data_IF_995341904654
#
_entry.id   IF_995341904654
#
_cell.length_a   1.000
_cell.length_b   1.000
_cell.length_c   1.000
_cell.angle_alpha   90.00
_cell.angle_beta   90.00
_cell.angle_gamma   90.00
#
_symmetry.space_group_name_H-M   'P 1'
#
loop_
_entity.id
_entity.type
_entity.pdbx_description
1 polymer ?
#
# COMPACT_ATOMS: atom_id res chain seq x y z
N UNK A 1 7.30 14.18 20.14
CA UNK A 1 7.73 13.77 21.36
C UNK A 1 9.30 13.29 21.66
N UNK A 2 9.10 14.03 22.83
CA UNK A 2 11.07 14.44 23.64
C UNK A 2 11.19 13.63 24.70
N UNK A 3 12.76 12.82 24.91
CA UNK A 3 13.14 12.17 25.76
C UNK A 3 13.80 12.93 26.83
N UNK A 4 13.92 12.13 27.88
CA UNK A 4 14.92 12.56 29.20
C UNK A 4 16.35 11.63 29.15
N UNK A 5 17.44 12.42 28.39
CA UNK A 5 18.58 11.08 28.19
C UNK A 5 19.20 10.61 29.21
N UNK A 6 18.74 11.01 30.74
CA UNK A 6 18.67 10.84 31.91
C UNK A 6 18.79 9.68 32.19
N UNK A 7 17.18 8.93 32.13
CA UNK A 7 16.87 7.97 32.37
C UNK A 7 17.57 6.44 32.02
N UNK A 8 17.24 5.62 33.18
CA UNK A 8 17.79 4.09 32.77
C UNK A 8 16.74 3.99 31.82
N UNK A 9 17.15 2.82 30.68
CA UNK A 9 16.47 2.12 29.87
C UNK A 9 14.89 1.59 30.50
N UNK A 10 14.88 0.92 32.14
CA UNK A 10 14.12 0.34 32.47
C UNK A 10 12.63 1.37 32.67
N UNK A 11 13.13 2.83 32.49
CA UNK A 11 12.35 4.08 33.59
C UNK A 11 12.04 5.01 32.08
N UNK A 12 12.52 4.52 30.79
CA UNK A 12 12.50 5.43 29.82
C UNK A 12 11.47 6.22 29.53
N UNK A 13 11.22 7.79 29.84
CA UNK A 13 9.72 8.77 29.35
C UNK A 13 10.05 9.20 28.46
N UNK A 14 9.14 9.74 28.10
CA UNK A 14 8.82 10.31 26.96
C UNK A 14 8.23 12.10 27.16
N UNK A 15 8.00 12.69 26.64
CA UNK A 15 6.95 14.24 26.92
C UNK A 15 6.77 14.98 25.33
N UNK A 16 5.58 16.03 25.81
CA UNK A 16 5.84 16.85 24.77
C UNK A 16 5.50 18.39 25.34
N UNK A 17 6.33 19.46 24.55
CA UNK A 17 6.23 20.85 24.57
C UNK A 17 4.43 21.22 24.70
N UNK A 18 4.02 21.72 25.68
CA UNK A 18 2.57 22.33 25.55
C UNK A 18 2.54 23.57 25.18
N UNK A 19 3.29 24.49 25.23
CA UNK A 19 3.51 25.91 25.02
C UNK A 19 5.08 26.45 25.31
N UNK A 20 5.44 27.54 24.85
CA UNK A 20 6.71 28.30 25.39
C UNK A 20 6.30 29.78 25.18
N UNK A 21 6.30 30.53 26.26
CA UNK A 21 5.68 31.09 26.58
C UNK A 21 7.09 32.31 26.95
N UNK A 22 8.09 33.18 26.42
CA UNK A 22 9.33 33.68 27.49
C UNK A 22 10.37 32.94 27.58
N UNK A 23 10.44 32.63 28.68
CA UNK A 23 11.94 31.55 29.17
C UNK A 23 11.20 30.35 29.72
N UNK A 24 9.75 30.02 29.17
CA UNK A 24 9.49 29.08 30.23
C UNK A 24 8.58 28.52 29.50
N UNK A 25 8.56 26.72 29.67
CA UNK A 25 8.44 25.87 28.98
C UNK A 25 7.45 25.49 29.89
N UNK A 26 6.60 25.01 29.19
CA UNK A 26 5.34 24.16 29.85
C UNK A 26 5.26 22.91 29.07
N UNK A 27 6.03 21.70 29.69
CA UNK A 27 6.29 20.20 29.34
C UNK A 27 5.59 18.98 29.87
N UNK A 28 4.44 18.36 29.53
CA UNK A 28 4.03 16.98 29.84
C UNK A 28 4.53 15.82 29.29
N UNK A 29 5.31 15.19 30.70
CA UNK A 29 6.05 13.79 30.80
C UNK A 29 5.10 12.69 30.43
N UNK A 30 5.00 11.94 29.58
CA UNK A 30 4.29 10.62 29.51
C UNK A 30 4.92 9.87 29.23
N UNK A 31 4.69 9.22 31.53
CA UNK A 31 5.14 7.65 31.97
C UNK A 31 4.47 7.28 32.81
N UNK A 32 4.13 5.78 32.62
CA UNK A 32 3.47 4.49 33.37
C UNK A 32 3.73 3.88 34.21
N UNK A 33 5.25 4.84 34.68
CA UNK A 33 6.17 4.72 36.27
C UNK A 33 6.00 5.36 37.41
N UNK A 34 5.11 4.94 38.40
CA UNK A 34 4.95 5.78 39.11
C UNK A 34 6.18 5.99 40.07
N UNK A 35 7.27 5.28 39.98
CA UNK A 35 8.74 5.94 40.61
C UNK A 35 9.22 6.47 40.11
N UNK A 36 9.02 7.73 38.89
CA UNK A 36 9.60 8.57 38.15
C UNK A 36 8.98 9.54 38.82
N UNK A 37 10.17 10.67 38.93
CA UNK A 37 9.91 12.06 39.81
C UNK A 37 9.15 12.94 38.76
N UNK A 38 9.54 12.93 37.60
CA UNK A 38 8.86 13.81 36.28
C UNK A 38 7.52 13.17 35.77
N UNK A 39 6.71 13.60 35.85
CA UNK A 39 5.10 12.92 35.55
C UNK A 39 4.20 14.12 35.20
N UNK A 40 3.55 14.20 34.29
CA UNK A 40 2.47 14.56 34.26
C UNK A 40 3.06 16.61 33.23
N UNK A 41 1.81 17.52 33.65
CA UNK A 41 2.59 18.55 33.37
C UNK A 41 3.61 19.31 34.07
N UNK A 42 4.94 20.20 33.88
CA UNK A 42 6.16 20.53 34.36
C UNK A 42 6.60 21.73 33.46
N UNK A 43 6.54 22.93 34.49
CA UNK A 43 6.84 23.73 33.97
C UNK A 43 8.22 24.13 33.94
N UNK A 44 9.33 24.07 32.92
CA UNK A 44 10.59 24.09 33.23
C UNK A 44 10.72 25.99 33.04
N UNK A 45 12.08 26.35 32.95
CA UNK A 45 12.77 27.34 32.65
C UNK A 45 13.75 26.77 31.52
N UNK A 46 14.10 27.39 30.48
CA UNK A 46 14.83 27.00 29.20
C UNK A 46 16.04 26.42 29.66
N UNK A 47 16.85 26.90 30.63
CA UNK A 47 17.79 26.44 30.56
C UNK A 47 17.76 25.10 31.17
N UNK A 48 17.10 25.06 32.64
CA UNK A 48 16.68 23.53 32.98
C UNK A 48 15.71 22.64 31.86
N UNK A 49 15.02 23.08 31.27
CA UNK A 49 14.56 22.38 29.68
C UNK A 49 15.49 21.56 29.53
N UNK A 50 16.71 22.67 28.73
CA UNK A 50 17.33 21.76 27.77
C UNK A 50 18.40 20.75 28.70
N UNK A 51 19.00 21.08 30.15
CA UNK A 51 19.71 20.34 30.43
C UNK A 51 18.66 18.39 31.47
N UNK A 52 17.23 18.70 30.74
CA UNK A 52 16.53 17.33 30.97
C UNK A 52 16.61 16.68 29.76
N UNK A 53 16.24 17.28 29.04
CA UNK A 53 16.03 16.57 26.94
C UNK A 53 17.61 16.83 26.49
N UNK A 54 18.68 17.20 26.74
CA UNK A 54 20.07 17.37 26.04
C UNK A 54 20.74 16.21 25.95
N UNK A 55 21.15 15.63 24.99
CA UNK A 55 21.17 16.24 23.47
C UNK A 55 19.62 15.47 22.73
N UNK A 56 18.66 15.88 22.69
CA UNK A 56 17.19 15.27 21.87
C UNK A 56 17.30 14.78 21.08
N UNK A 57 17.07 13.43 21.50
CA UNK A 57 16.43 12.53 20.13
C UNK A 57 15.20 12.60 20.00
N UNK A 58 14.51 13.66 19.68
CA UNK A 58 13.10 14.01 18.72
C UNK A 58 13.02 12.58 17.84
N UNK A 59 12.58 11.63 18.07
CA UNK A 59 12.17 10.56 17.21
C UNK A 59 10.59 10.73 17.44
N UNK A 60 9.81 12.17 16.88
CA UNK A 60 8.64 12.56 16.47
C UNK A 60 8.54 11.40 14.95
N UNK A 61 7.60 11.04 14.20
CA UNK A 61 6.98 10.78 13.04
C UNK A 61 6.05 11.64 12.40
N UNK A 62 5.78 12.47 13.20
CA UNK A 62 4.35 13.28 12.84
C UNK A 62 4.99 15.01 12.35
N UNK A 63 6.28 15.15 12.76
CA UNK A 63 6.67 16.53 12.69
C UNK A 63 7.72 16.92 11.46
N UNK A 64 8.09 17.67 10.83
CA UNK A 64 8.74 18.33 10.14
C UNK A 64 10.08 19.23 10.93
N UNK A 65 10.92 18.96 11.11
CA UNK A 65 12.15 19.88 11.67
C UNK A 65 12.40 20.67 10.52
N UNK A 66 12.54 22.34 11.18
CA UNK A 66 13.10 23.26 10.07
C UNK A 66 14.75 23.15 10.25
N UNK A 67 15.28 22.43 11.44
CA UNK A 67 16.27 22.59 12.15
C UNK A 67 17.05 21.37 11.16
N UNK A 68 18.14 21.32 10.64
CA UNK A 68 18.72 20.72 9.26
C UNK A 68 19.43 19.69 9.74
N UNK A 69 19.72 19.77 11.11
CA UNK A 69 20.50 18.70 12.09
C UNK A 69 19.54 17.56 12.45
N UNK A 70 18.48 17.95 12.75
CA UNK A 70 17.55 17.33 13.52
C UNK A 70 16.35 16.17 11.99
N UNK A 71 16.32 17.05 11.09
CA UNK A 71 15.58 16.40 9.74
C UNK A 71 17.15 15.32 9.06
N UNK A 72 18.36 15.80 9.21
CA UNK A 72 19.22 14.98 8.57
C UNK A 72 19.48 13.62 9.99
N UNK A 73 18.77 13.71 11.06
CA UNK A 73 18.91 12.53 11.98
C UNK A 73 17.74 11.78 11.52
N UNK A 74 16.43 12.39 11.57
CA UNK A 74 14.84 11.39 11.32
C UNK A 74 15.58 11.08 9.61
N UNK A 75 15.65 11.73 8.69
CA UNK A 75 16.05 10.87 7.58
C UNK A 75 17.04 9.78 7.40
N UNK A 76 17.90 9.67 8.12
CA UNK A 76 18.74 8.75 8.37
C UNK A 76 18.24 7.17 9.11
N UNK A 77 17.70 7.48 10.18
CA UNK A 77 16.41 6.51 10.74
C UNK A 77 15.62 5.96 10.03
N UNK A 78 14.79 6.92 8.75
CA UNK A 78 13.59 6.42 8.31
C UNK A 78 14.59 5.49 7.28
N UNK A 79 15.60 5.92 6.56
CA UNK A 79 16.12 5.46 5.42
C UNK A 79 16.83 3.74 6.14
N UNK A 80 17.12 4.38 7.13
CA UNK A 80 17.74 2.62 7.43
C UNK A 80 17.22 1.85 8.87
N UNK A 81 16.10 2.07 9.54
CA UNK A 81 15.38 1.72 10.52
C UNK A 81 14.84 -0.22 10.30
N UNK A 82 14.54 -0.13 8.84
CA UNK A 82 14.70 -1.50 8.61
C UNK A 82 15.59 -2.83 8.81
N UNK A 83 16.62 -2.01 9.07
CA UNK A 83 18.07 -3.37 9.16
C UNK A 83 17.88 -3.55 10.69
N UNK A 84 17.90 -2.18 11.36
CA UNK A 84 17.70 -2.17 12.87
C UNK A 84 16.84 -3.44 13.78
N UNK A 85 15.34 -3.47 12.77
CA UNK A 85 14.32 -4.27 13.04
C UNK A 85 14.88 -5.70 12.77
N UNK A 86 15.49 -5.72 11.15
CA UNK A 86 15.48 -7.12 10.71
C UNK A 86 16.38 -7.59 11.64
N UNK A 87 17.54 -7.44 12.31
CA UNK A 87 18.75 -8.05 13.17
C UNK A 87 18.42 -7.92 14.42
N UNK A 88 17.38 -6.94 14.93
CA UNK A 88 16.91 -7.58 16.07
C UNK A 88 15.76 -8.85 15.87
N UNK A 89 15.16 -8.93 14.92
CA UNK A 89 13.92 -9.86 14.83
C UNK A 89 14.56 -11.03 14.82
N UNK A 90 15.87 -10.91 13.93
CA UNK A 90 16.72 -12.18 13.33
C UNK A 90 17.52 -12.53 14.25
N UNK A 91 17.76 -12.07 15.91
CA UNK A 91 18.39 -12.59 17.15
C UNK A 91 17.54 -13.52 17.28
N UNK A 92 18.60 -14.48 18.46
CA UNK A 92 18.00 -15.15 19.34
C UNK A 92 16.68 -14.62 20.68
N UNK A 93 15.73 -14.97 20.71
CA UNK A 93 14.46 -14.43 21.54
C UNK A 93 14.13 -12.97 21.58
N UNK A 94 14.72 -12.25 19.76
CA UNK A 94 14.21 -11.69 19.70
C UNK A 94 14.41 -10.43 20.40
N UNK A 95 15.79 -10.28 21.06
CA UNK A 95 16.71 -9.56 21.84
C UNK A 95 17.96 -9.28 21.82
N UNK A 96 18.81 -8.09 21.85
CA UNK A 96 20.36 -7.76 21.79
C UNK A 96 20.33 -7.39 23.54
N UNK A 97 21.91 -7.59 24.06
CA UNK A 97 22.19 -6.92 24.97
C UNK A 97 22.23 -5.33 24.62
N UNK A 98 21.76 -4.82 25.99
CA UNK A 98 22.18 -2.97 25.73
C UNK A 98 22.67 -2.48 24.77
N UNK A 99 24.37 -2.72 25.18
CA UNK A 99 25.57 -2.54 24.28
C UNK A 99 25.67 -2.13 22.97
N UNK A 100 25.18 -4.68 22.22
CA UNK A 100 25.20 -4.86 21.15
C UNK A 100 23.72 -3.92 20.28
N UNK A 101 22.90 -3.52 20.96
CA UNK A 101 22.09 -2.60 20.29
C UNK A 101 22.14 -0.97 20.02
N UNK A 102 22.78 -1.09 21.09
CA UNK A 102 23.77 0.64 20.95
C UNK A 102 24.51 1.00 20.00
N UNK A 103 25.78 -0.65 19.24
CA UNK A 103 26.42 -1.02 18.41
C UNK A 103 25.99 -0.69 17.38
N UNK A 104 24.68 -1.82 16.81
CA UNK A 104 23.83 -1.70 16.20
C UNK A 104 23.31 -0.48 15.32
N UNK A 105 22.78 0.32 16.40
CA UNK A 105 21.77 1.82 16.28
C UNK A 105 23.28 2.31 15.15
N UNK A 106 24.26 2.18 15.62
CA UNK A 106 25.62 3.16 14.94
C UNK A 106 26.30 2.75 13.78
N UNK A 107 26.38 1.14 13.67
CA UNK A 107 26.70 0.85 12.49
C UNK A 107 25.47 1.00 11.32
N UNK A 108 24.16 0.72 11.30
CA UNK A 108 23.21 0.38 10.42
C UNK A 108 22.59 2.36 10.24
N UNK A 109 22.60 2.77 11.69
CA UNK A 109 21.86 4.27 10.84
C UNK A 109 23.13 4.97 11.11
N UNK A 110 24.02 5.09 11.38
CA UNK A 110 25.22 6.35 11.41
C UNK A 110 25.28 7.23 12.63
N UNK A 111 24.69 6.84 13.31
CA UNK A 111 24.41 7.59 14.46
C UNK A 111 25.53 7.17 15.86
N UNK A 112 25.74 8.30 16.50
CA UNK A 112 26.58 8.28 17.58
C UNK A 112 26.08 7.35 18.50
N UNK A 113 27.30 7.20 19.84
CA UNK A 113 26.18 6.38 21.03
C UNK A 113 25.40 6.96 21.74
N UNK A 114 25.39 8.02 22.36
CA UNK A 114 24.64 9.04 22.85
C UNK A 114 23.47 9.11 22.09
N UNK A 115 23.16 9.42 21.00
CA UNK A 115 21.71 9.56 19.50
C UNK A 115 21.05 8.08 19.86
N UNK A 116 22.37 6.88 19.69
CA UNK A 116 21.23 5.84 19.81
C UNK A 116 21.29 5.29 20.84
N UNK A 117 21.41 5.60 22.35
CA UNK A 117 21.16 5.53 23.47
C UNK A 117 19.29 6.14 23.39
N UNK A 118 19.33 7.41 23.04
CA UNK A 118 18.26 8.25 22.89
C UNK A 118 16.82 7.87 21.61
N UNK A 119 17.38 7.27 20.71
CA UNK A 119 16.89 6.34 19.99
C UNK A 119 15.75 4.98 20.93
N UNK A 120 17.01 4.28 21.22
CA UNK A 120 16.30 3.20 21.81
C UNK A 120 15.66 3.46 23.28
N UNK A 121 15.77 4.48 24.14
CA UNK A 121 14.75 5.36 25.04
C UNK A 121 12.97 5.22 24.51
N UNK A 122 13.58 6.45 23.14
CA UNK A 122 11.98 6.57 22.11
C UNK A 122 11.27 5.28 22.22
N UNK A 123 12.12 4.16 21.43
CA UNK A 123 10.68 2.90 21.08
C UNK A 123 10.44 2.30 22.57
N UNK A 124 11.38 2.28 23.18
CA UNK A 124 10.86 1.90 24.77
C UNK A 124 9.90 2.30 24.86
N UNK A 125 9.40 3.89 25.31
CA UNK A 125 8.24 4.68 25.56
C UNK A 125 7.05 3.98 24.61
N UNK A 126 7.97 4.13 23.35
CA UNK A 126 6.73 4.12 21.90
C UNK A 126 6.07 2.29 22.12
N UNK A 127 6.66 1.67 22.84
CA UNK A 127 6.13 0.25 22.80
C UNK A 127 7.09 -0.45 21.89
N UNK A 128 7.66 0.04 20.72
CA UNK A 128 8.58 -1.54 20.04
C UNK A 128 9.83 -1.75 20.20
N UNK A 129 10.24 -1.86 21.13
CA UNK A 129 11.31 -1.95 22.23
C UNK A 129 10.24 -2.23 23.79
N UNK A 130 10.88 -3.17 24.30
CA UNK A 130 10.84 -3.60 25.20
C UNK A 130 12.11 -3.85 26.43
N UNK A 131 12.50 -3.19 27.24
CA UNK A 131 13.34 -3.32 28.17
C UNK A 131 13.82 -4.78 28.83
N UNK A 132 14.22 -5.44 29.06
CA UNK A 132 14.65 -7.24 29.71
C UNK A 132 15.61 -7.31 30.71
N UNK A 133 15.62 -7.08 32.11
CA UNK A 133 16.85 -7.40 32.97
C UNK A 133 16.82 -9.00 33.44
N UNK A 134 17.74 -9.97 32.98
CA UNK A 134 18.25 -10.90 33.62
C UNK A 134 19.60 -10.89 34.39
N UNK A 135 19.38 -12.20 34.84
CA UNK A 135 20.46 -12.59 35.56
C UNK A 135 22.06 -12.36 34.97
N UNK A 136 22.30 -12.84 33.72
CA UNK A 136 23.50 -12.60 32.61
C UNK A 136 23.50 -11.05 31.98
N UNK A 137 22.32 -10.09 32.23
CA UNK A 137 22.92 -8.66 32.00
C UNK A 137 21.25 -7.90 31.49
N UNK A 138 21.40 -6.86 31.24
CA UNK A 138 20.33 -6.03 30.49
C UNK A 138 20.44 -5.96 28.86
N UNK A 139 18.76 -5.90 28.55
CA UNK A 139 18.80 -6.60 27.16
C UNK A 139 17.96 -5.53 26.53
N UNK A 140 17.82 -5.27 25.16
CA UNK A 140 16.39 -4.39 24.92
C UNK A 140 16.09 -5.62 23.83
N UNK A 141 14.65 -6.02 23.69
CA UNK A 141 14.05 -6.61 22.98
C UNK A 141 12.69 -6.14 22.39
N UNK A 142 12.38 -6.81 20.93
CA UNK A 142 11.07 -6.08 20.27
C UNK A 142 9.97 -6.39 21.41
N UNK A 143 8.95 -5.28 21.06
CA UNK A 143 7.75 -4.97 21.37
C UNK A 143 6.49 -6.42 21.01
N UNK A 144 6.05 -6.50 21.66
CA UNK A 144 5.28 -7.62 21.12
C UNK A 144 4.08 -7.38 19.80
N UNK A 145 3.49 -6.28 20.11
CA UNK A 145 3.14 -5.70 18.71
C UNK A 145 4.06 -5.09 17.24
N UNK A 146 5.27 -4.73 17.69
CA UNK A 146 6.53 -4.95 16.90
C UNK A 146 6.71 -6.42 16.33
N UNK A 147 6.94 -7.49 16.94
CA UNK A 147 6.88 -8.61 16.27
C UNK A 147 5.62 -9.33 15.75
N UNK A 148 4.48 -9.28 16.29
CA UNK A 148 3.25 -10.04 15.40
C UNK A 148 3.10 -9.08 14.08
N UNK A 149 3.42 -7.88 14.00
CA UNK A 149 3.94 -6.59 13.22
C UNK A 149 4.92 -7.31 12.07
N UNK A 150 6.02 -7.68 12.67
CA UNK A 150 7.19 -8.16 11.62
C UNK A 150 6.91 -9.46 10.93
N UNK A 151 5.97 -10.33 12.25
CA UNK A 151 5.86 -11.58 11.30
C UNK A 151 4.92 -11.70 10.84
N UNK A 152 3.60 -10.92 10.46
CA UNK A 152 2.64 -10.69 9.59
C UNK A 152 3.47 -9.93 8.03
N UNK A 153 4.24 -9.30 7.87
CA UNK A 153 5.18 -8.82 7.18
C UNK A 153 5.68 -9.46 6.31
N UNK A 154 6.64 -10.49 7.12
CA UNK A 154 7.23 -11.19 6.56
C UNK A 154 6.67 -12.75 6.25
N UNK A 155 6.01 -13.43 6.65
CA UNK A 155 4.51 -14.27 6.36
C UNK A 155 3.84 -13.64 5.09
N UNK A 156 3.80 -12.38 4.92
CA UNK A 156 3.03 -12.11 3.46
C UNK A 156 3.99 -11.80 2.32
N UNK A 157 5.02 -11.10 2.72
CA UNK A 157 6.46 -11.42 1.92
C UNK A 157 6.80 -13.35 1.59
N UNK A 158 6.49 -14.02 2.53
CA UNK A 158 6.93 -15.09 2.26
C UNK A 158 5.97 -15.86 1.09
N UNK A 159 5.16 -15.76 0.87
CA UNK A 159 3.71 -15.96 -0.41
C UNK A 159 4.15 -15.61 -1.81
N UNK A 160 4.69 -14.40 -1.69
CA UNK A 160 5.51 -13.78 -3.02
C UNK A 160 6.82 -14.32 -3.48
N UNK A 161 7.37 -14.84 -2.22
CA UNK A 161 8.81 -15.80 -2.39
C UNK A 161 8.47 -16.80 -2.77
N UNK A 162 7.06 -17.81 -2.41
CA UNK A 162 7.09 -19.05 -2.55
C UNK A 162 6.82 -18.92 -4.35
N UNK A 163 5.89 -18.13 -5.27
CA UNK A 163 5.32 -17.85 -6.10
C UNK A 163 7.04 -17.76 -7.20
N UNK A 164 8.10 -16.78 -6.73
CA UNK A 164 8.80 -16.11 -7.17
C UNK A 164 10.09 -17.68 -7.37
N UNK A 165 10.01 -18.55 -6.42
CA UNK A 165 10.86 -19.78 -6.44
C UNK A 165 10.46 -20.96 -7.26
N UNK A 166 9.02 -20.70 -7.02
CA UNK A 166 8.24 -21.89 -7.77
C UNK A 166 8.26 -21.69 -9.01
N UNK A 167 8.52 -20.70 -9.93
CA UNK A 167 8.67 -19.96 -10.98
C UNK A 167 10.02 -20.39 -12.04
N UNK A 168 10.72 -20.00 -10.70
CA UNK A 168 12.53 -19.90 -10.84
C UNK A 168 13.21 -21.56 -11.03
N UNK A 169 12.17 -22.30 -10.17
CA UNK A 169 12.51 -24.03 -10.36
C UNK A 169 12.50 -24.72 -12.09
N UNK A 170 11.37 -23.85 -12.50
CA UNK A 170 11.29 -24.93 -14.03
C UNK A 170 12.10 -24.32 -15.03
N UNK A 171 12.94 -22.78 -14.83
CA UNK A 171 13.60 -22.53 -16.09
C UNK A 171 15.13 -23.43 -16.14
N UNK A 172 15.25 -24.26 -14.62
CA UNK A 172 16.42 -25.30 -14.69
C UNK A 172 16.14 -26.52 -15.64
N UNK A 173 14.95 -26.72 -15.98
CA UNK A 173 14.45 -27.89 -15.89
C UNK A 173 13.58 -27.87 -17.66
N UNK A 174 13.18 -26.88 -17.86
CA UNK A 174 12.31 -26.54 -19.76
C UNK A 174 12.84 -25.32 -19.88
N UNK A 175 13.26 -25.50 -21.37
CA UNK A 175 13.86 -24.69 -22.30
C UNK A 175 13.02 -23.89 -23.11
N UNK A 176 11.53 -24.64 -23.29
CA UNK A 176 10.76 -24.21 -24.05
C UNK A 176 9.90 -23.04 -23.71
N UNK A 177 10.09 -22.26 -23.93
CA UNK A 177 9.16 -20.58 -23.74
C UNK A 177 7.49 -20.65 -23.19
N UNK A 178 7.14 -21.04 -24.31
CA UNK A 178 5.65 -21.70 -23.91
C UNK A 178 4.86 -22.06 -23.28
N UNK A 179 6.04 -23.41 -22.84
CA UNK A 179 5.83 -24.44 -22.07
C UNK A 179 5.78 -23.65 -20.59
N UNK A 180 7.46 -23.01 -20.51
CA UNK A 180 7.38 -22.00 -19.15
C UNK A 180 6.27 -21.16 -18.49
N UNK A 181 5.60 -20.50 -19.22
CA UNK A 181 4.68 -19.14 -19.63
C UNK A 181 3.37 -20.21 -19.02
N UNK A 182 2.94 -21.63 -19.12
CA UNK A 182 1.68 -22.18 -19.30
C UNK A 182 2.08 -22.99 -18.25
N UNK A 183 2.58 -22.93 -17.37
CA UNK A 183 3.42 -23.32 -16.41
C UNK A 183 3.12 -21.97 -15.30
N UNK A 184 3.50 -20.88 -15.49
CA UNK A 184 3.67 -19.90 -14.56
C UNK A 184 2.38 -19.46 -14.25
N UNK A 185 1.41 -19.40 -15.87
CA UNK A 185 0.14 -19.05 -15.38
C UNK A 185 -0.68 -20.54 -14.30
N UNK A 186 -0.49 -21.57 -14.54
CA UNK A 186 -1.12 -22.63 -13.88
C UNK A 186 -0.60 -22.80 -12.45
N UNK A 187 0.82 -21.87 -12.19
CA UNK A 187 1.17 -21.80 -11.02
C UNK A 187 0.59 -20.58 -10.25
N UNK A 188 0.62 -19.48 -10.95
CA UNK A 188 -0.55 -18.33 -10.30
C UNK A 188 -1.79 -18.79 -9.89
N UNK A 189 -2.39 -19.79 -11.02
CA UNK A 189 -4.20 -20.11 -10.65
C UNK A 189 -3.61 -20.67 -9.27
N UNK A 190 -2.77 -22.11 -8.88
CA UNK A 190 -2.90 -22.58 -8.07
C UNK A 190 -3.02 -21.71 -6.91
N UNK A 191 -1.84 -20.81 -6.94
CA UNK A 191 -1.46 -20.16 -5.32
C UNK A 191 -2.58 -18.97 -5.22
N UNK A 192 -3.24 -18.71 -5.85
CA UNK A 192 -4.80 -17.90 -6.03
C UNK A 192 -5.77 -18.54 -5.37
N UNK A 193 -6.21 -19.99 -6.15
CA UNK A 193 -7.05 -20.71 -5.56
C UNK A 193 -6.41 -21.26 -4.29
N UNK A 194 -5.92 -20.77 -2.91
CA UNK A 194 -5.43 -21.12 -1.71
C UNK A 194 -5.70 -19.73 -1.24
N UNK A 195 -5.82 -18.60 -1.51
CA UNK A 195 -6.79 -17.41 -0.78
C UNK A 195 -7.99 -17.22 -1.11
N UNK A 196 -8.71 -17.05 -2.79
CA UNK A 196 -9.80 -16.49 -3.42
C UNK A 196 -10.50 -17.75 -2.65
N UNK A 197 -11.80 -16.49 -2.08
CA UNK A 197 -13.03 -17.11 -1.44
C UNK A 197 -13.47 -18.17 -2.74
N UNK A 198 -14.38 -19.35 -1.89
CA UNK A 198 -14.62 -20.51 -2.92
C UNK A 198 -16.16 -19.77 -3.64
N UNK A 199 -16.35 -18.84 -3.29
CA UNK A 199 -17.72 -18.12 -4.01
C UNK A 199 -17.14 -17.93 -5.86
N UNK A 200 -15.54 -17.55 -5.95
CA UNK A 200 -15.00 -17.12 -6.62
C UNK A 200 -14.43 -18.57 -7.58
N UNK A 201 -14.58 -18.43 -8.60
CA UNK A 201 -13.97 -19.53 -9.83
C UNK A 201 -12.59 -18.97 -10.15
N UNK A 202 -11.76 -18.85 -10.10
CA UNK A 202 -10.09 -18.68 -10.85
C UNK A 202 -9.54 -19.87 -12.12
N UNK A 203 -10.01 -19.37 -13.36
CA UNK A 203 -9.44 -19.69 -14.85
C UNK A 203 -9.05 -19.21 -15.18
N UNK A 204 -8.65 -19.79 -16.88
CA UNK A 204 -8.38 -19.01 -17.69
C UNK A 204 -9.06 -18.97 -19.01
N UNK A 205 -9.48 -17.93 -19.73
CA UNK A 205 -10.73 -18.10 -20.36
C UNK A 205 -11.11 -17.01 -21.32
N UNK A 206 -12.32 -16.65 -21.62
CA UNK A 206 -12.58 -15.73 -22.39
C UNK A 206 -13.86 -14.83 -21.66
N UNK A 207 -13.79 -13.37 -21.96
CA UNK A 207 -15.07 -12.62 -21.63
C UNK A 207 -16.12 -12.78 -22.99
N UNK A 208 -17.51 -13.04 -22.94
CA UNK A 208 -18.11 -12.70 -23.74
C UNK A 208 -18.27 -12.10 -24.54
N UNK A 209 -18.66 -12.35 -26.53
CA UNK A 209 -18.10 -11.02 -27.07
C UNK A 209 -16.80 -10.68 -27.36
N UNK A 210 -15.91 -10.75 -26.47
CA UNK A 210 -14.38 -10.68 -26.81
C UNK A 210 -13.77 -11.95 -27.26
N UNK A 211 -12.81 -11.85 -28.09
CA UNK A 211 -11.91 -12.47 -28.66
C UNK A 211 -10.36 -12.72 -28.12
N UNK A 212 -10.49 -11.73 -26.97
CA UNK A 212 -8.72 -11.97 -26.91
C UNK A 212 -9.14 -12.89 -25.07
N UNK A 213 -8.17 -13.72 -25.66
CA UNK A 213 -8.10 -14.88 -24.46
C UNK A 213 -7.31 -14.17 -22.92
N UNK A 214 -8.04 -14.34 -21.93
CA UNK A 214 -7.32 -14.01 -20.71
C UNK A 214 -6.70 -14.96 -19.60
N UNK A 215 -5.54 -14.71 -19.41
CA UNK A 215 -4.23 -15.77 -18.93
C UNK A 215 -5.39 -15.79 -17.37
N UNK A 216 -5.46 -15.22 -16.86
CA UNK A 216 -6.19 -15.79 -15.31
C UNK A 216 -7.88 -14.34 -15.36
N UNK A 217 -9.15 -15.25 -15.00
CA UNK A 217 -9.81 -14.96 -14.82
C UNK A 217 -10.72 -14.89 -13.36
N UNK A 218 -11.07 -14.50 -12.79
CA UNK A 218 -12.08 -14.39 -10.90
C UNK A 218 -12.90 -13.99 -11.65
N UNK A 219 -13.99 -14.96 -11.57
CA UNK A 219 -15.60 -14.53 -11.73
C UNK A 219 -16.35 -14.83 -10.50
N UNK A 220 -17.64 -14.57 -10.04
CA UNK A 220 -18.49 -14.82 -9.33
C UNK A 220 -19.36 -16.21 -9.96
N UNK A 221 -18.50 -17.28 -9.49
CA UNK A 221 -19.61 -18.21 -9.47
C UNK A 221 -20.53 -18.95 -8.73
N UNK A 222 -20.84 -18.17 -8.04
CA UNK A 222 -21.72 -18.07 -7.41
C UNK A 222 -23.31 -17.96 -7.69
N UNK A 223 -22.97 -16.67 -8.16
CA UNK A 223 -24.38 -16.24 -8.77
C UNK A 223 -24.19 -16.29 -9.94
N UNK A 224 -23.17 -16.42 -11.20
CA UNK A 224 -23.45 -16.37 -12.25
C UNK A 224 -22.89 -17.45 -12.84
N UNK A 225 -23.80 -18.24 -14.30
CA UNK A 225 -23.62 -19.29 -14.95
C UNK A 225 -22.39 -18.96 -15.87
N UNK A 226 -21.56 -19.69 -16.18
CA UNK A 226 -20.55 -19.09 -17.42
C UNK A 226 -21.56 -19.73 -18.23
N UNK A 227 -20.97 -19.21 -19.40
CA UNK A 227 -21.65 -19.79 -20.83
C UNK A 227 -21.04 -20.94 -21.59
N UNK A 228 -19.56 -20.75 -21.45
CA UNK A 228 -19.24 -22.30 -21.52
C UNK A 228 -18.19 -22.43 -20.26
N UNK A 229 -17.83 -23.76 -20.61
CA UNK A 229 -16.89 -24.45 -18.85
C UNK A 229 -16.29 -25.53 -19.44
N UNK A 230 -15.13 -25.84 -19.19
CA UNK A 230 -14.22 -27.30 -19.13
C UNK A 230 -12.87 -27.32 -18.65
N UNK A 231 -12.91 -27.92 -17.64
CA UNK A 231 -11.84 -27.84 -16.42
C UNK A 231 -11.70 -26.25 -15.85
N UNK A 232 -10.29 -25.80 -16.84
CA UNK A 232 -9.90 -24.46 -16.31
C UNK A 232 -9.99 -23.39 -17.48
N UNK A 233 -10.62 -23.59 -18.79
CA UNK A 233 -10.90 -23.20 -19.49
C UNK A 233 -12.44 -22.76 -19.23
N UNK A 234 -12.74 -21.01 -19.49
CA UNK A 234 -14.30 -20.58 -19.37
C UNK A 234 -14.61 -19.56 -20.03
N UNK A 235 -16.25 -19.27 -20.54
CA UNK A 235 -16.54 -17.91 -21.07
C UNK A 235 -17.55 -17.42 -20.11
N UNK A 236 -17.11 -16.02 -19.81
CA UNK A 236 -17.69 -15.77 -18.73
C UNK A 236 -18.57 -14.70 -19.12
N UNK A 237 -20.02 -14.14 -18.56
CA UNK A 237 -20.45 -12.36 -19.00
C UNK A 237 -19.68 -11.69 -18.59
N UNK A 238 -19.46 -10.12 -18.67
CA UNK A 238 -18.57 -9.33 -18.23
C UNK A 238 -18.89 -8.73 -16.80
N UNK A 239 -20.24 -8.90 -16.29
CA UNK A 239 -20.88 -8.64 -15.08
C UNK A 239 -20.31 -9.50 -14.21
N UNK A 240 -20.21 -10.59 -14.41
CA UNK A 240 -19.90 -12.06 -13.54
C UNK A 240 -18.08 -11.66 -13.10
N UNK A 241 -17.46 -10.73 -13.95
CA UNK A 241 -15.84 -10.84 -14.06
C UNK A 241 -15.76 -10.04 -12.49
N UNK A 242 -14.79 -10.67 -11.78
CA UNK A 242 -13.98 -9.92 -10.47
C UNK A 242 -12.73 -9.07 -10.76
N UNK A 243 -11.89 -9.67 -11.66
CA UNK A 243 -10.48 -10.14 -12.06
C UNK A 243 -10.08 -10.38 -13.26
N UNK A 244 -9.44 -9.39 -13.81
CA UNK A 244 -8.57 -10.04 -14.93
C UNK A 244 -7.37 -9.54 -14.70
N UNK A 245 -6.14 -10.80 -15.28
CA UNK A 245 -4.66 -10.93 -14.74
C UNK A 245 -3.86 -11.28 -15.85
N UNK A 246 -3.14 -10.48 -16.67
CA UNK A 246 -2.13 -11.02 -17.62
C UNK A 246 -0.86 -11.11 -17.11
N UNK A 247 -0.61 -12.53 -17.32
CA UNK A 247 0.83 -13.42 -16.77
C UNK A 247 1.83 -12.73 -17.83
N UNK A 248 2.94 -12.85 -17.49
CA UNK A 248 4.15 -12.59 -18.45
C UNK A 248 5.32 -13.12 -17.73
N UNK A 249 6.56 -14.11 -19.12
CA UNK A 249 7.19 -14.37 -18.45
C UNK A 249 8.41 -13.30 -17.94
N UNK A 250 8.79 -12.42 -18.62
CA UNK A 250 9.20 -10.93 -18.95
C UNK A 250 8.34 -9.77 -19.17
N UNK A 251 8.86 -8.57 -18.45
CA UNK A 251 8.08 -7.34 -18.33
C UNK A 251 9.13 -6.54 -19.44
N UNK A 252 8.86 -6.30 -20.80
CA UNK A 252 9.33 -5.34 -21.86
C UNK A 252 8.29 -4.36 -22.18
N UNK A 253 8.83 -3.78 -23.23
CA UNK A 253 7.85 -2.75 -23.67
C UNK A 253 6.64 -3.14 -24.98
N UNK A 254 7.25 -4.35 -25.52
CA UNK A 254 6.15 -4.93 -26.40
C UNK A 254 5.24 -5.56 -25.39
N UNK A 255 5.41 -6.51 -24.38
CA UNK A 255 4.85 -7.45 -23.21
C UNK A 255 3.54 -6.39 -22.38
N UNK A 256 3.87 -5.38 -22.44
CA UNK A 256 3.37 -4.33 -21.05
C UNK A 256 2.48 -3.43 -22.43
N UNK A 257 2.81 -3.43 -23.48
CA UNK A 257 1.97 -3.08 -24.43
C UNK A 257 0.90 -3.91 -24.81
N UNK A 258 1.11 -4.38 -25.58
CA UNK A 258 0.27 -6.12 -25.85
C UNK A 258 -0.67 -6.21 -24.43
N UNK A 259 -0.17 -6.26 -23.46
CA UNK A 259 -1.21 -6.45 -21.82
C UNK A 259 -1.96 -5.43 -21.72
N UNK A 260 -1.93 -4.09 -21.84
CA UNK A 260 -2.39 -3.32 -21.70
C UNK A 260 -3.16 -2.47 -23.02
N UNK A 261 -2.84 -3.23 -23.97
CA UNK A 261 -3.92 -2.99 -25.09
C UNK A 261 -5.03 -3.97 -25.40
N UNK A 262 -4.72 -5.41 -24.50
CA UNK A 262 -5.61 -6.23 -24.47
C UNK A 262 -6.64 -5.98 -22.88
N UNK A 263 -6.50 -5.43 -21.82
CA UNK A 263 -6.50 -4.87 -20.75
C UNK A 263 -7.87 -3.83 -21.10
N UNK A 264 -7.38 -3.07 -21.97
CA UNK A 264 -8.46 -1.67 -22.65
C UNK A 264 -9.54 -2.19 -23.43
N UNK A 265 -9.19 -3.10 -23.99
CA UNK A 265 -10.25 -4.17 -25.46
C UNK A 265 -11.10 -5.14 -24.60
N UNK A 266 -10.93 -5.51 -23.31
CA UNK A 266 -11.79 -5.92 -22.22
C UNK A 266 -12.48 -5.07 -21.65
N UNK A 267 -12.21 -3.95 -21.29
CA UNK A 267 -12.71 -2.56 -20.48
C UNK A 267 -13.64 -1.88 -21.69
N UNK A 268 -13.40 -1.90 -23.13
CA UNK A 268 -14.57 -1.52 -24.12
C UNK A 268 -16.43 -2.09 -23.70
N UNK A 269 -16.60 -0.95 -23.85
CA UNK A 269 -18.77 -1.38 -23.50
C UNK A 269 -18.72 -0.66 -22.89
N UNK A 270 -19.97 -1.07 -22.20
CA UNK A 270 -20.73 0.08 -21.01
C UNK A 270 -20.14 0.15 -19.79
N UNK A 271 -19.58 1.43 -18.65
CA UNK A 271 -19.02 1.15 -17.82
C UNK A 271 -20.13 0.86 -16.60
N UNK A 272 -19.07 -0.11 -16.16
CA UNK A 272 -20.07 -0.68 -14.59
C UNK A 272 -19.99 0.08 -13.48
N UNK A 273 -20.86 0.27 -12.91
CA UNK A 273 -20.61 1.07 -11.15
C UNK A 273 -19.88 0.30 -10.69
N UNK A 274 -19.75 -1.47 -10.35
CA UNK A 274 -18.84 -2.28 -9.85
C UNK A 274 -17.80 -2.56 -10.71
N UNK A 275 -16.49 -1.50 -10.82
CA UNK A 275 -15.41 -2.06 -11.03
C UNK A 275 -15.02 -3.34 -11.08
N UNK A 276 -13.91 -4.11 -12.29
CA UNK A 276 -12.94 -5.07 -11.26
C UNK A 276 -11.93 -4.97 -11.68
N UNK A 277 -11.19 -5.74 -11.09
CA UNK A 277 -9.91 -5.76 -10.76
C UNK A 277 -8.73 -5.80 -12.09
N UNK A 278 -7.99 -5.33 -12.98
CA UNK A 278 -7.30 -5.51 -13.97
C UNK A 278 -5.56 -5.52 -13.55
N UNK A 279 -4.73 -6.19 -14.01
CA UNK A 279 -3.39 -6.60 -12.87
C UNK A 279 -2.73 -7.23 -14.19
N UNK A 280 -1.38 -6.60 -14.36
CA UNK A 280 -0.18 -7.17 -15.05
C UNK A 280 0.64 -7.96 -14.22
N UNK A 281 0.88 -8.85 -14.14
CA UNK A 281 1.83 -10.29 -13.07
C UNK A 281 3.01 -10.16 -14.19
N UNK A 282 4.29 -10.31 -13.92
CA UNK A 282 5.21 -10.72 -14.74
C UNK A 282 6.81 -11.33 -13.56
N UNK A 283 7.49 -12.32 -14.17
CA UNK A 283 8.22 -13.13 -13.31
C UNK A 283 9.84 -12.48 -13.31
N UNK A 284 10.12 -11.77 -14.33
CA UNK A 284 11.37 -11.47 -14.79
C UNK A 284 10.94 -9.79 -15.39
N UNK A 285 12.36 -8.77 -15.40
CA UNK A 285 12.35 -7.78 -16.18
C UNK A 285 13.82 -7.03 -16.07
N UNK A 286 14.25 -6.55 -17.59
CA UNK A 286 15.47 -5.92 -16.97
C UNK A 286 15.31 -4.37 -16.81
N UNK A 287 13.84 -3.92 -16.14
CA UNK A 287 13.27 -2.29 -16.25
C UNK A 287 13.28 -2.40 -14.33
N UNK A 288 13.86 -0.94 -14.08
CA UNK A 288 13.21 -0.28 -13.08
C UNK A 288 11.67 0.06 -12.73
N UNK A 289 11.19 0.56 -11.31
CA UNK A 289 10.27 0.90 -11.32
C UNK A 289 9.82 2.48 -12.30
N UNK A 290 10.95 3.26 -12.43
CA UNK A 290 10.43 4.45 -12.95
C UNK A 290 10.73 4.10 -14.41
N UNK A 291 11.27 3.41 -14.80
CA UNK A 291 11.24 2.76 -16.60
C UNK A 291 10.12 1.96 -16.54
N UNK A 292 9.27 1.02 -15.77
CA UNK A 292 7.95 0.43 -16.25
C UNK A 292 7.02 1.70 -16.27
N UNK A 293 6.90 2.75 -15.36
CA UNK A 293 5.88 3.53 -14.76
C UNK A 293 6.12 4.88 -16.14
N UNK A 294 7.50 4.93 -16.64
CA UNK A 294 7.64 5.28 -17.89
C UNK A 294 6.67 5.00 -19.31
N UNK A 295 6.99 3.26 -19.24
CA UNK A 295 6.23 2.69 -20.33
C UNK A 295 4.48 2.83 -20.19
N UNK A 296 3.82 2.88 -19.21
CA UNK A 296 2.97 3.11 -18.46
C UNK A 296 2.31 4.54 -18.90
N UNK A 297 3.16 5.43 -18.74
CA UNK A 297 2.68 6.77 -19.14
C UNK A 297 2.47 7.04 -20.53
N UNK A 298 3.63 6.46 -21.18
CA UNK A 298 3.85 6.44 -22.58
C UNK A 298 2.59 5.90 -23.04
N UNK A 299 2.02 5.20 -22.62
CA UNK A 299 0.44 4.10 -23.36
C UNK A 299 -0.84 4.86 -23.12
N UNK A 300 -0.87 6.09 -21.94
CA UNK A 300 -1.95 6.31 -21.11
C UNK A 300 -2.10 7.84 -22.05
N UNK A 301 -1.03 8.71 -22.56
CA UNK A 301 -0.48 9.28 -23.39
C UNK A 301 -1.15 9.10 -25.13
N UNK A 302 -1.11 8.16 -25.60
CA UNK A 302 -1.47 7.46 -26.40
C UNK A 302 -3.23 6.94 -26.17
N UNK A 303 -3.43 6.61 -25.08
CA UNK A 303 -4.89 6.42 -24.71
C UNK A 303 -5.79 6.44 -23.99
N UNK A 304 -6.41 7.46 -24.28
CA UNK A 304 -6.73 8.46 -22.94
C UNK A 304 -8.00 7.31 -22.45
N UNK A 305 -7.97 7.83 -20.65
CA UNK A 305 -8.66 7.21 -20.23
C UNK A 305 -9.76 7.99 -19.50
N UNK A 306 -11.22 7.37 -20.38
CA UNK A 306 -12.50 8.17 -20.27
C UNK A 306 -13.68 7.34 -19.59
N UNK A 307 -13.40 6.55 -18.60
CA UNK A 307 -14.06 6.36 -17.50
C UNK A 307 -13.16 5.72 -16.42
N UNK A 308 -13.89 6.92 -14.91
CA UNK A 308 -13.17 5.89 -14.04
C UNK A 308 -13.23 4.50 -13.57
N UNK A 309 -11.78 4.14 -13.26
CA UNK A 309 -11.10 2.73 -13.31
C UNK A 309 -11.13 2.16 -14.69
N UNK A 310 -11.47 3.13 -15.53
CA UNK A 310 -11.35 2.40 -17.02
C UNK A 310 -9.32 2.29 -16.90
N UNK A 311 -8.86 1.91 -16.69
CA UNK A 311 -7.30 2.03 -16.52
C UNK A 311 -7.05 0.68 -15.90
N UNK A 312 -5.25 -0.01 -15.72
CA UNK A 312 -5.01 -0.71 -15.11
C UNK A 312 -4.87 -0.61 -13.68
N UNK A 313 -5.03 -1.54 -12.98
CA UNK A 313 -4.61 -0.89 -11.33
C UNK A 313 -3.66 -1.08 -11.06
N UNK A 314 -3.03 -2.31 -11.08
CA UNK A 314 -1.54 -2.46 -10.73
C UNK A 314 -0.89 -3.62 -11.84
N UNK A 315 0.54 -3.31 -11.79
CA UNK A 315 1.58 -4.49 -12.66
C UNK A 315 2.43 -4.45 -11.56
N UNK A 316 2.81 -5.64 -11.35
CA UNK A 316 4.14 -6.05 -10.43
C UNK A 316 4.86 -7.16 -11.12
N UNK A 317 6.60 -6.80 -11.24
CA UNK A 317 7.34 -7.47 -11.38
C UNK A 317 7.79 -8.07 -10.00
N UNK A 318 7.97 -9.34 -9.32
CA UNK A 318 8.36 -9.55 -8.40
C UNK A 318 10.14 -8.88 -7.39
N UNK A 319 10.17 -8.12 -6.38
CA UNK A 319 11.69 -7.17 -5.77
C UNK A 319 12.13 -6.54 -7.00
N UNK A 320 11.18 -6.28 -7.80
CA UNK A 320 11.63 -5.19 -9.21
C UNK A 320 10.55 -4.05 -8.93
N UNK A 321 9.63 -4.16 -9.63
CA UNK A 321 8.80 -3.36 -9.81
C UNK A 321 7.33 -3.35 -9.10
N UNK A 322 6.56 -2.46 -8.61
CA UNK A 322 5.27 -2.26 -8.75
C UNK A 322 5.03 -1.07 -8.72
N UNK A 323 4.04 -0.74 -9.46
CA UNK A 323 3.28 0.31 -10.46
C UNK A 323 1.82 0.36 -10.55
N UNK A 324 1.25 1.31 -9.94
CA UNK A 324 -0.16 1.39 -9.92
C UNK A 324 -0.72 2.72 -10.38
N UNK A 325 -2.30 2.37 -10.31
CA UNK A 325 -2.84 4.07 -10.76
C UNK A 325 -3.84 3.94 -9.68
N UNK A 326 -4.23 5.22 -9.15
CA UNK A 326 -5.02 5.90 -7.91
C UNK A 326 -5.55 7.03 -8.39
N UNK A 327 -6.52 7.62 -7.64
CA UNK A 327 -6.74 9.35 -8.12
C UNK A 327 -6.21 9.78 -6.91
N UNK A 328 -5.92 10.99 -7.46
CA UNK A 328 -4.90 12.28 -6.46
C UNK A 328 -6.25 13.33 -5.87
N UNK A 329 -6.11 14.11 -5.14
CA UNK A 329 -6.94 15.37 -4.97
C UNK A 329 -8.30 14.99 -4.61
N UNK A 330 -8.49 13.96 -3.38
CA UNK A 330 -9.87 14.03 -3.09
C UNK A 330 -10.47 14.21 -2.37
N UNK A 331 -9.33 14.94 -1.48
CA UNK A 331 -9.89 15.59 0.01
C UNK A 331 -9.10 16.95 -0.16
N UNK A 332 -9.71 17.82 -1.45
CA UNK A 332 -9.04 18.67 -1.42
C UNK A 332 -9.70 19.92 -2.94
N UNK A 333 -9.69 20.97 -3.00
CA UNK A 333 -10.84 21.54 -4.17
C UNK A 333 -10.53 21.59 -5.66
N UNK A 334 -8.88 20.83 -5.88
CA UNK A 334 -8.69 20.09 -7.47
C UNK A 334 -8.75 19.51 -7.84
N UNK A 335 -9.04 18.97 -9.05
CA UNK A 335 -9.72 17.42 -10.08
C UNK A 335 -8.69 16.76 -9.51
N UNK A 336 -9.90 15.48 -9.31
CA UNK A 336 -9.10 14.50 -9.20
C UNK A 336 -9.13 13.68 -10.14
N UNK A 337 -7.73 13.40 -10.65
CA UNK A 337 -6.74 13.07 -11.90
C UNK A 337 -6.79 11.01 -11.47
N UNK A 338 -6.77 10.26 -12.47
CA UNK A 338 -5.97 9.23 -12.63
C UNK A 338 -4.32 9.74 -12.77
N UNK A 339 -3.74 9.19 -11.55
CA UNK A 339 -2.58 9.07 -11.06
C UNK A 339 -1.50 8.03 -10.96
N UNK A 340 -0.32 7.99 -11.65
CA UNK A 340 0.33 6.93 -11.70
C UNK A 340 1.27 7.15 -10.24
N UNK A 341 1.33 5.94 -9.99
CA UNK A 341 2.48 5.80 -8.72
C UNK A 341 2.94 4.45 -8.95
N UNK A 342 4.78 4.85 -8.48
CA UNK A 342 5.51 3.50 -7.67
C UNK A 342 5.37 3.25 -6.84
N UNK A 343 5.54 1.85 -6.41
CA UNK A 343 5.82 1.26 -4.78
C UNK A 343 7.40 1.22 -4.85
N UNK A 344 7.92 1.70 -3.94
CA UNK A 344 9.40 1.75 -3.68
C UNK A 344 9.30 0.92 -2.23
N UNK A 345 9.68 -0.42 -2.13
CA UNK A 345 9.95 -1.30 -1.33
C UNK A 345 10.63 -1.13 0.01
N UNK A 346 10.28 -0.56 1.02
CA UNK A 346 11.08 -0.40 2.60
C UNK A 346 12.08 -1.19 2.40
N UNK A 347 13.10 -0.83 1.96
CA UNK A 347 14.34 -1.71 2.01
C UNK A 347 14.49 -2.76 2.60
N UNK A 348 14.68 -4.37 2.18
CA UNK A 348 14.75 -5.27 2.83
C UNK A 348 13.80 -6.63 3.26
N UNK A 349 12.38 -5.78 2.95
CA UNK A 349 11.11 -6.60 2.63
C UNK A 349 10.40 -6.38 1.25
N UNK A 350 10.09 -7.26 0.22
CA UNK A 350 9.61 -6.72 -0.66
C UNK A 350 8.26 -6.76 -0.49
N UNK A 351 7.54 -5.95 -0.96
CA UNK A 351 5.85 -5.72 -0.45
C UNK A 351 5.32 -5.20 -1.90
N UNK A 352 5.80 -5.31 -3.23
CA UNK A 352 5.57 -5.08 -4.40
C UNK A 352 4.46 -6.10 -4.77
N UNK A 353 4.33 -7.61 -4.88
CA UNK A 353 3.72 -8.70 -5.05
C UNK A 353 2.30 -9.01 -3.41
N UNK A 354 2.73 -8.37 -2.47
CA UNK A 354 1.83 -8.56 -1.48
C UNK A 354 1.01 -6.83 -1.59
N UNK A 355 1.56 -5.92 -2.36
CA UNK A 355 0.54 -4.88 -2.55
C UNK A 355 -0.25 -4.96 -3.74
N UNK A 356 0.28 -6.39 -4.59
CA UNK A 356 -0.63 -6.53 -5.81
C UNK A 356 -1.94 -7.46 -5.36
N UNK A 357 -1.71 -8.28 -4.34
CA UNK A 357 -2.46 -9.45 -4.03
C UNK A 357 -3.75 -8.51 -3.46
N UNK A 358 -2.81 -7.46 -2.00
CA UNK A 358 -4.04 -6.49 -1.81
C UNK A 358 -5.06 -5.89 -2.26
N UNK A 359 -4.16 -5.30 -3.45
CA UNK A 359 -5.24 -4.51 -4.59
C UNK A 359 -6.15 -5.33 -5.50
N UNK A 360 -6.19 -6.34 -5.64
CA UNK A 360 -6.71 -7.97 -6.23
C UNK A 360 -8.02 -8.12 -4.99
N UNK A 361 -7.24 -8.34 -3.95
CA UNK A 361 -8.60 -8.76 -2.95
C UNK A 361 -9.43 -7.46 -2.61
N UNK A 362 -9.16 -6.45 -2.52
CA UNK A 362 -9.98 -5.41 -2.30
C UNK A 362 -11.72 -5.20 -3.62
N UNK A 363 -11.10 -5.89 -4.52
CA UNK A 363 -12.61 -6.01 -5.49
C UNK A 363 -13.03 -7.30 -5.31
N UNK A 364 -12.40 -7.98 -4.15
CA UNK A 364 -13.23 -9.76 -3.68
C UNK A 364 -14.99 -9.31 -3.72
N UNK A 365 -15.49 -9.46 -3.81
CA UNK A 365 -17.14 -9.24 -3.60
C UNK A 365 -17.62 -10.40 -2.50
N UNK A 366 -16.94 -10.40 -1.20
CA UNK A 366 -17.83 -10.81 -0.25
C UNK A 366 -18.83 -9.65 0.57
N UNK A 367 -18.85 -10.59 1.63
CA UNK A 367 -20.26 -9.66 2.80
C UNK A 367 -19.17 -8.49 3.46
N UNK A 368 -19.75 -7.95 3.76
CA UNK A 368 -19.22 -6.61 4.36
C UNK A 368 -18.10 -6.24 5.19
N UNK A 369 -18.75 -7.32 6.56
CA UNK A 369 -18.07 -7.34 7.42
C UNK A 369 -16.47 -8.31 7.31
N UNK A 370 -16.63 -9.36 6.43
CA UNK A 370 -15.69 -9.96 6.00
C UNK A 370 -14.80 -9.02 4.99
N UNK A 371 -15.03 -8.29 4.02
CA UNK A 371 -14.60 -7.41 3.21
C UNK A 371 -13.57 -6.27 4.44
N UNK A 372 -14.05 -5.91 5.31
CA UNK A 372 -13.75 -4.95 6.39
C UNK A 372 -12.26 -5.70 6.70
N UNK A 373 -12.54 -7.15 7.03
CA UNK A 373 -11.36 -7.56 7.80
C UNK A 373 -10.14 -7.76 6.80
N UNK A 374 -10.63 -8.38 5.37
CA UNK A 374 -10.05 -9.12 4.69
C UNK A 374 -8.87 -7.60 4.38
N UNK A 375 -9.63 -6.28 4.46
CA UNK A 375 -8.56 -5.39 3.74
C UNK A 375 -7.72 -4.88 5.14
N UNK A 376 -8.12 -5.23 6.05
CA UNK A 376 -6.83 -4.83 7.26
C UNK A 376 -6.19 -5.84 7.29
N UNK A 377 -5.91 -6.82 6.55
CA UNK A 377 -4.95 -7.67 6.25
C UNK A 377 -3.39 -7.22 5.86
N UNK A 378 -4.23 -6.72 5.02
CA UNK A 378 -2.94 -6.05 3.84
C UNK A 378 -2.81 -4.99 4.54
N UNK A 379 -3.26 -3.75 5.35
CA UNK A 379 -2.81 -2.64 5.52
C UNK A 379 -1.54 -2.36 6.09
N UNK A 380 -1.16 -3.25 7.15
CA UNK A 380 0.24 -2.72 7.29
C UNK A 380 1.31 -2.81 6.56
N UNK A 381 1.23 -3.57 5.55
CA UNK A 381 2.53 -3.45 3.91
C UNK A 381 1.95 -1.87 3.50
N UNK A 382 0.96 -1.44 3.09
CA UNK A 382 0.49 -0.24 2.71
C UNK A 382 0.87 1.01 3.45
N UNK A 383 1.36 0.95 4.81
CA UNK A 383 1.47 1.75 5.56
C UNK A 383 3.50 1.91 5.55
N UNK A 384 3.44 0.88 5.29
CA UNK A 384 5.15 0.80 4.93
C UNK A 384 5.49 1.17 3.54
N UNK A 385 4.64 1.08 3.01
CA UNK A 385 5.43 1.40 1.24
C UNK A 385 5.38 2.91 0.88
N UNK A 386 6.84 3.44 0.36
CA UNK A 386 6.65 4.30 0.39
C UNK A 386 5.95 4.53 -1.18
N UNK A 387 4.98 5.75 -1.82
CA UNK A 387 4.12 5.73 -2.97
C UNK A 387 4.55 7.21 -3.73
N UNK A 388 5.70 7.45 -4.15
CA UNK A 388 5.89 8.57 -5.23
C UNK A 388 4.79 8.30 -5.95
N UNK A 389 4.32 9.68 -6.35
CA UNK A 389 3.69 10.16 -7.54
C UNK A 389 4.77 10.09 -8.80
N UNK A 390 4.40 9.40 -10.03
CA UNK A 390 4.92 9.46 -10.92
C UNK A 390 4.83 10.18 -11.79
N UNK A 391 3.91 10.20 -12.36
CA UNK A 391 2.96 11.46 -13.05
C UNK A 391 1.44 11.11 -12.86
N UNK A 392 0.15 12.38 -13.01
CA UNK A 392 -0.75 12.48 -13.09
C UNK A 392 -0.66 12.31 -15.17
N UNK A 393 -1.96 10.98 -15.18
CA UNK A 393 -2.03 10.48 -16.16
C UNK A 393 -3.04 11.24 -17.82
N UNK A 394 -3.46 12.40 -17.02
CA UNK A 394 -4.34 13.01 -17.77
C UNK A 394 -4.17 14.42 -17.69
N UNK A 395 -5.34 15.24 -18.54
CA UNK A 395 -5.12 16.91 -17.95
C UNK A 395 -5.92 17.05 -16.84
N UNK A 396 -4.75 17.79 -15.98
CA UNK A 396 -5.57 18.72 -14.62
C UNK A 396 -7.01 19.09 -14.70
N UNK A 397 -7.49 19.45 -15.22
CA UNK A 397 -8.97 19.55 -15.35
C UNK A 397 -9.82 18.04 -15.65
N UNK A 398 -9.34 17.21 -15.51
CA UNK A 398 -10.21 15.72 -16.36
C UNK A 398 -11.04 15.54 -15.51
N UNK A 399 -12.19 15.18 -16.11
CA UNK A 399 -13.55 14.60 -16.19
C UNK A 399 -13.65 13.54 -16.99
N UNK A 400 -14.40 12.49 -16.58
CA UNK A 400 -14.42 11.32 -17.05
C UNK A 400 -15.54 11.56 -18.50
N UNK A 401 -15.38 11.03 -19.64
CA UNK A 401 -16.16 10.96 -20.99
C UNK A 401 -17.48 10.04 -20.55
N UNK A 402 -17.02 8.69 -20.13
CA UNK A 402 -18.53 8.00 -19.59
C UNK A 402 -19.14 8.86 -17.70
N UNK A 403 -19.84 8.44 -17.83
CA UNK A 403 -20.91 9.07 -17.05
C UNK A 403 -22.25 8.84 -16.76
N UNK A 404 -22.33 8.41 -15.16
CA UNK A 404 -23.93 7.13 -15.29
C UNK A 404 -25.26 8.64 -15.00
N UNK A 405 -26.19 8.07 -15.15
CA UNK A 405 -27.24 9.02 -15.18
C UNK A 405 -28.18 9.81 -14.16
N UNK A 406 -27.35 9.31 -13.56
CA UNK A 406 -27.75 10.50 -11.68
C UNK A 406 -26.81 11.48 -12.06
N UNK A 407 -25.83 11.73 -12.44
CA UNK A 407 -24.35 11.87 -12.33
C UNK A 407 -24.87 13.10 -13.74
N UNK A 408 -25.43 12.68 -15.02
CA UNK A 408 -25.83 13.41 -15.91
C UNK A 408 -27.20 14.24 -15.35
N UNK A 409 -27.96 13.80 -14.76
CA UNK A 409 -29.15 14.74 -14.17
C UNK A 409 -28.65 15.83 -13.41
N UNK A 410 -27.56 15.63 -12.49
CA UNK A 410 -27.36 16.58 -11.62
C UNK A 410 -26.61 17.89 -12.22
N UNK A 411 -26.66 17.67 -14.21
CA UNK A 411 -26.29 19.01 -14.33
C UNK A 411 -27.51 19.64 -15.49
N UNK A 412 -28.51 18.98 -15.71
CA UNK A 412 -29.33 18.96 -16.64
C UNK A 412 -29.84 20.06 -16.93
N UNK A 413 -29.94 21.18 -15.44
CA UNK A 413 -31.21 22.35 -15.76
C UNK A 413 -29.90 23.79 -16.11
N UNK A 414 -28.38 23.20 -16.18
CA UNK A 414 -27.74 24.67 -16.39
C UNK A 414 -27.71 24.77 -17.63
N UNK A 415 -27.99 26.10 -17.85
CA UNK A 415 -27.36 26.80 -18.93
C UNK A 415 -26.34 27.73 -19.33
N UNK A 416 -26.03 28.18 -20.51
CA UNK A 416 -24.57 28.34 -21.08
C UNK A 416 -23.99 29.21 -20.10
N UNK A 417 -24.90 30.25 -19.43
CA UNK A 417 -23.96 31.28 -18.16
C UNK A 417 -23.60 30.60 -17.53
N UNK A 418 -24.00 29.23 -16.90
CA UNK A 418 -24.01 28.87 -16.09
C UNK A 418 -22.81 27.63 -16.02
N UNK A 419 -22.09 27.82 -17.05
CA UNK A 419 -21.12 26.45 -17.40
C UNK A 419 -20.19 25.94 -16.17
N UNK A 420 -19.95 27.21 -14.93
CA UNK A 420 -18.57 26.94 -14.10
C UNK A 420 -19.19 26.34 -13.02
N UNK A 421 -20.86 26.81 -12.70
CA UNK A 421 -21.28 25.54 -11.73
C UNK A 421 -21.58 24.42 -12.12
N UNK A 422 -21.91 23.83 -13.64
CA UNK A 422 -22.31 22.54 -13.79
C UNK A 422 -20.47 22.00 -13.87
N UNK A 423 -19.30 22.71 -14.28
CA UNK A 423 -18.35 22.04 -13.99
C UNK A 423 -17.88 21.50 -12.63
N UNK A 424 -18.42 22.65 -11.97
CA UNK A 424 -18.03 22.53 -10.17
C UNK A 424 -18.60 21.17 -9.84
N UNK A 425 -19.78 20.77 -9.98
CA UNK A 425 -20.75 19.74 -10.23
C UNK A 425 -20.12 18.22 -10.57
N UNK A 426 -19.64 18.58 -11.92
CA UNK A 426 -19.37 17.32 -12.57
C UNK A 426 -17.51 17.26 -11.82
N UNK A 427 -16.92 17.97 -11.61
CA UNK A 427 -15.69 17.31 -10.64
C UNK A 427 -16.20 16.81 -9.31
N UNK A 428 -17.69 17.61 -8.17
CA UNK A 428 -17.46 16.79 -7.26
C UNK A 428 -17.93 15.44 -7.21
N UNK A 429 -19.05 15.27 -8.45
CA UNK A 429 -19.57 14.27 -8.72
C UNK A 429 -18.55 12.86 -8.66
N UNK A 430 -17.26 13.55 -9.31
CA UNK A 430 -16.26 12.32 -10.00
C UNK A 430 -15.43 12.17 -8.96
N UNK A 431 -15.32 13.18 -7.73
CA UNK A 431 -14.76 12.90 -6.74
C UNK A 431 -15.68 11.70 -5.79
N UNK A 432 -16.73 12.03 -5.72
CA UNK A 432 -17.92 11.16 -5.13
C UNK A 432 -17.23 10.02 -5.42
N UNK A 433 -17.66 9.32 -6.79
CA UNK A 433 -18.02 8.42 -7.10
C UNK A 433 -16.46 7.60 -7.16
N UNK A 434 -15.33 8.50 -7.28
CA UNK A 434 -13.79 7.22 -6.37
C UNK A 434 -13.55 7.58 -5.16
N UNK A 435 -14.47 7.97 -4.36
CA UNK A 435 -14.79 7.78 -2.81
C UNK A 435 -15.46 6.46 -2.61
N UNK A 436 -16.81 6.40 -3.36
CA UNK A 436 -18.17 5.48 -2.90
C UNK A 436 -17.57 4.08 -3.54
N UNK A 437 -16.60 3.67 -4.54
CA UNK A 437 -15.94 2.77 -5.21
C UNK A 437 -14.74 2.56 -4.08
N UNK A 438 -13.88 3.75 -3.35
CA UNK A 438 -13.30 3.52 -2.21
C UNK A 438 -13.66 2.60 -0.86
N UNK A 439 -14.75 3.00 -0.93
CA UNK A 439 -15.70 2.84 -0.05
C UNK A 439 -16.21 1.05 0.06
N UNK A 440 -16.58 0.81 -1.06
CA UNK A 440 -17.21 -0.38 -1.57
C UNK A 440 -15.53 -1.64 -1.39
N UNK A 441 -14.41 -0.92 -2.06
CA UNK A 441 -13.27 -1.61 -1.48
C UNK A 441 -12.71 -1.69 -0.20
N UNK A 442 -13.02 -0.90 0.32
CA UNK A 442 -12.63 -1.22 1.85
C UNK A 442 -13.82 -1.61 2.84
N UNK A 443 -15.35 -2.09 1.86
CA UNK A 443 -16.27 -2.84 3.18
C UNK A 443 -16.86 -1.92 3.97
N UNK A 444 -17.20 -0.44 3.61
CA UNK A 444 -17.96 0.79 4.25
C UNK A 444 -19.19 0.91 3.61
N UNK A 445 -19.29 0.18 2.01
CA UNK A 445 -20.42 0.35 1.23
C UNK A 445 -20.48 -1.26 0.78
N UNK A 446 -21.45 -1.56 0.56
CA UNK A 446 -22.21 -2.28 -0.24
C UNK A 446 -22.41 -2.41 -1.97
N UNK A 447 -22.22 -3.61 -2.76
CA UNK A 447 -22.49 -3.23 -3.42
C UNK A 447 -23.91 -2.91 -4.60
N UNK A 448 -24.90 -3.25 -3.77
CA UNK A 448 -25.91 -2.99 -4.22
C UNK A 448 -26.49 -1.55 -3.84
N UNK A 449 -25.82 -0.92 -2.66
CA UNK A 449 -26.17 0.51 -2.91
C UNK A 449 -24.96 1.11 -3.85
N UNK A 450 -24.28 1.04 -4.08
CA UNK A 450 -23.17 1.48 -5.45
C UNK A 450 -24.00 1.13 -6.73
N UNK A 451 -24.48 0.26 -6.81
CA UNK A 451 -25.42 -0.04 -8.56
C UNK A 451 -26.63 0.88 -8.03
N UNK A 452 -27.76 0.77 -6.57
CA UNK A 452 -28.78 1.67 -7.04
C UNK A 452 -28.46 2.88 -7.30
N UNK A 453 -27.21 3.51 -6.41
CA UNK A 453 -26.32 5.05 -6.25
C UNK A 453 -26.56 5.23 -7.59
N UNK A 454 -26.09 4.73 -8.69
CA UNK A 454 -25.60 5.01 -9.70
C UNK A 454 -26.51 4.73 -11.04
N UNK A 455 -26.98 3.51 -11.24
CA UNK A 455 -27.34 2.85 -12.12
C UNK A 455 -29.26 3.06 -11.91
N UNK A 456 -29.61 3.82 -10.93
CA UNK A 456 -30.87 3.82 -10.59
C UNK A 456 -31.19 4.72 -12.07
N UNK A 457 -32.64 5.09 -12.39
CA UNK A 457 -33.62 5.38 -13.29
C UNK A 457 -34.36 6.16 -13.00
N UNK A 458 -34.28 6.66 -11.11
CA UNK A 458 -35.80 7.00 -10.56
C UNK A 458 -35.96 8.25 -11.24
#
# INVERSE_FOLDING_TARGET
MIINHKDDYGEAQTGKIISIDGDSVRFYWTCDDEKTKARGLVTYNMDEFKQQVDPFVIVDRTCTFSDEKYGRLQSMIKNNWHKVINTMHSSSQKRLKVDGCIDLLVSEIGVSKLQASGIIKSRLAAGTFKYVKLKLGTYIALGINEIALENKKRYLSSISNEIRSQSERINYVISHGQTVGNYRERLFISVLRKFVPKKFHVATGFIEGSSKQIDIIIYDQHNYIPVFREDDLVVVKKEAVIAVIEIKTTLSSSTLKDSLEGIDRICEGPMSSVPFFKGIFAFETEWNNKTAADNIAIFYDENKIDAIHEHLDVVCVPGKICAFIDYNNLDNDEYSCPSLYTLEDAKGISIGESFFFQRLFSFMEVEVSARKINGLYFDVLRETAHRPLHKILTDEDWTPFHIFFTELGSTADFDADEFDQAMEIKKNNVKQRVKDVRDWMAGEMDRNQLIEKYNSIF
#
